data_IF_205656169424
#
_entry.id   IF_205656169424
#
_cell.length_a   1.000
_cell.length_b   1.000
_cell.length_c   1.000
_cell.angle_alpha   90.00
_cell.angle_beta   90.00
_cell.angle_gamma   90.00
#
_symmetry.space_group_name_H-M   'P 1'
#
loop_
_entity.id
_entity.type
_entity.pdbx_description
1 polymer ?
#
# COMPACT_ATOMS: atom_id res chain seq x y z
N UNK A 1 3.86 68.42 -8.78
CA UNK A 1 2.99 68.92 -7.78
C UNK A 1 2.52 68.67 -6.53
N UNK A 2 3.46 69.15 -5.44
CA UNK A 2 3.23 69.98 -4.58
C UNK A 2 2.80 69.07 -3.43
N UNK A 3 3.49 69.26 -2.42
CA UNK A 3 2.69 69.72 -1.19
C UNK A 3 1.43 69.73 -0.35
N UNK A 4 1.66 68.65 0.61
CA UNK A 4 1.95 69.50 1.91
C UNK A 4 2.15 68.32 3.46
N UNK A 5 3.30 68.38 3.93
CA UNK A 5 3.34 68.43 6.03
C UNK A 5 2.86 68.97 6.31
N UNK A 6 1.87 68.48 7.86
CA UNK A 6 1.99 69.76 8.62
C UNK A 6 1.56 68.48 10.26
N UNK A 7 2.56 68.08 10.69
CA UNK A 7 2.80 68.92 12.38
C UNK A 7 2.43 68.89 13.78
N UNK A 8 2.89 67.60 14.30
CA UNK A 8 3.31 68.03 15.48
C UNK A 8 2.36 67.71 16.88
N UNK A 9 1.69 67.27 18.13
CA UNK A 9 2.21 67.88 19.21
C UNK A 9 2.42 66.99 20.05
N UNK A 10 2.95 67.24 21.30
CA UNK A 10 4.31 66.41 22.11
C UNK A 10 3.27 66.13 23.31
N UNK A 11 3.81 65.15 24.08
CA UNK A 11 3.67 64.57 25.18
C UNK A 11 2.43 65.16 26.10
N UNK A 12 2.22 64.22 27.03
CA UNK A 12 2.58 64.45 28.97
C UNK A 12 2.78 62.54 29.41
N UNK A 13 3.42 62.86 30.25
CA UNK A 13 3.73 61.69 31.03
C UNK A 13 3.11 61.60 32.09
N UNK A 14 2.47 60.56 32.67
CA UNK A 14 2.03 59.79 33.78
C UNK A 14 2.50 58.60 33.87
N UNK A 15 3.28 59.09 35.24
CA UNK A 15 3.66 57.47 36.06
C UNK A 15 2.23 57.03 36.16
N UNK A 16 2.42 55.81 36.34
CA UNK A 16 1.20 55.08 37.43
C UNK A 16 2.31 53.48 37.74
N UNK A 17 3.21 53.35 38.32
CA UNK A 17 2.94 52.16 39.19
C UNK A 17 3.11 50.86 38.89
N UNK A 18 4.28 50.16 39.28
CA UNK A 18 4.68 48.77 39.11
C UNK A 18 3.25 47.93 39.51
N UNK A 19 2.39 47.45 39.09
CA UNK A 19 1.77 45.94 39.04
C UNK A 19 2.73 44.82 38.59
N UNK A 20 2.96 44.07 39.77
CA UNK A 20 4.24 43.40 39.69
C UNK A 20 2.63 41.70 39.33
N UNK A 21 2.94 41.73 37.87
CA UNK A 21 2.18 40.52 37.66
C UNK A 21 2.66 39.64 37.39
N UNK A 22 2.49 38.74 38.70
CA UNK A 22 3.14 37.63 38.70
C UNK A 22 2.43 36.46 38.00
N UNK A 23 3.36 36.45 37.08
CA UNK A 23 3.01 35.37 35.36
C UNK A 23 3.32 33.48 36.12
N UNK A 24 1.79 33.80 36.45
CA UNK A 24 1.95 32.25 36.38
C UNK A 24 2.56 31.21 35.25
N UNK A 25 3.60 30.80 35.48
CA UNK A 25 3.85 29.67 34.45
C UNK A 25 2.97 28.64 34.98
N UNK A 26 1.93 28.89 33.48
CA UNK A 26 1.74 27.28 33.71
C UNK A 26 2.41 26.18 33.00
N UNK A 27 2.23 25.83 34.31
CA UNK A 27 3.22 24.40 34.16
C UNK A 27 2.31 23.46 33.52
N UNK A 28 2.71 23.21 32.19
CA UNK A 28 2.43 22.49 31.28
C UNK A 28 2.13 20.79 31.98
N UNK A 29 1.28 20.12 32.20
CA UNK A 29 1.07 19.03 32.87
C UNK A 29 1.88 18.10 31.86
N UNK A 30 2.74 17.38 32.62
CA UNK A 30 3.72 16.42 31.80
C UNK A 30 2.28 15.88 30.71
N UNK A 31 2.29 15.77 29.78
CA UNK A 31 1.30 14.93 28.99
C UNK A 31 1.44 13.19 29.59
N UNK A 32 0.19 13.23 30.14
CA UNK A 32 -0.14 11.38 30.45
C UNK A 32 0.52 10.95 29.34
N UNK A 33 1.41 9.82 29.91
CA UNK A 33 1.97 8.59 29.83
C UNK A 33 1.04 7.77 29.07
N UNK A 34 0.97 7.34 27.71
CA UNK A 34 -0.17 6.55 27.36
C UNK A 34 -0.58 5.38 28.15
N UNK A 35 -1.87 4.42 28.49
CA UNK A 35 -1.68 3.06 28.91
C UNK A 35 -2.13 2.38 28.09
N UNK A 36 -2.08 0.79 28.07
CA UNK A 36 -2.79 0.23 28.04
C UNK A 36 -4.49 0.21 28.37
N UNK A 37 -4.96 0.11 26.35
CA UNK A 37 -6.78 0.23 26.41
C UNK A 37 -6.61 1.78 26.12
N UNK A 38 -5.65 2.76 26.56
CA UNK A 38 -6.30 3.75 26.01
C UNK A 38 -6.62 3.96 24.45
N UNK A 39 -7.10 5.00 23.57
CA UNK A 39 -7.34 4.92 22.55
C UNK A 39 -5.87 5.87 21.83
N UNK A 40 -5.66 5.63 20.66
CA UNK A 40 -4.94 6.23 20.25
C UNK A 40 -5.07 6.55 18.53
N UNK A 41 -4.50 7.33 17.92
CA UNK A 41 -4.96 7.69 16.56
C UNK A 41 -4.18 6.60 15.57
N UNK A 42 -5.25 7.15 14.20
CA UNK A 42 -4.59 6.40 13.30
C UNK A 42 -2.59 6.86 12.62
N UNK A 43 -2.68 8.01 13.08
CA UNK A 43 -1.37 8.80 12.52
C UNK A 43 0.02 8.69 13.50
N UNK A 44 -0.15 7.26 14.52
CA UNK A 44 0.49 7.11 15.73
C UNK A 44 0.77 5.31 15.82
N UNK A 45 -0.04 4.98 14.25
CA UNK A 45 0.32 3.61 14.02
C UNK A 45 1.29 2.92 14.36
N UNK A 46 1.79 1.62 14.89
CA UNK A 46 2.81 1.22 15.76
C UNK A 46 4.11 1.80 16.08
N UNK A 47 3.44 3.00 16.44
CA UNK A 47 4.54 3.84 17.78
C UNK A 47 4.15 3.05 18.79
N UNK A 48 5.94 3.18 19.22
CA UNK A 48 6.58 2.52 20.76
C UNK A 48 5.88 3.24 21.74
N UNK A 49 5.97 3.12 22.73
CA UNK A 49 5.95 4.07 23.67
C UNK A 49 6.31 2.86 25.15
N UNK A 50 7.56 3.53 25.94
CA UNK A 50 8.02 2.84 26.88
C UNK A 50 7.29 3.54 28.29
N UNK A 51 6.32 2.16 28.84
CA UNK A 51 5.81 2.79 30.05
C UNK A 51 6.67 1.94 31.56
N UNK A 52 7.20 2.49 32.42
CA UNK A 52 7.91 1.66 32.87
C UNK A 52 9.14 1.04 32.70
N UNK A 53 8.88 -0.35 33.28
CA UNK A 53 9.75 -1.61 32.39
C UNK A 53 9.05 -2.46 31.50
N UNK A 54 7.70 -1.86 31.05
CA UNK A 54 6.82 -2.40 29.75
C UNK A 54 6.80 -1.25 28.38
N UNK A 55 6.93 -1.84 27.38
CA UNK A 55 6.83 -1.66 26.25
C UNK A 55 5.14 -1.87 25.98
N UNK A 56 4.50 -0.53 25.44
CA UNK A 56 3.10 -0.49 23.99
C UNK A 56 3.21 -0.04 23.40
N UNK A 57 2.21 -0.61 22.50
CA UNK A 57 2.05 -0.57 20.88
C UNK A 57 0.80 0.29 20.45
N UNK A 58 0.71 1.67 19.53
CA UNK A 58 -0.78 1.94 18.92
C UNK A 58 -0.89 0.85 17.83
N UNK A 59 -1.81 -0.03 18.25
CA UNK A 59 -2.40 -1.01 17.20
C UNK A 59 -4.10 -0.86 17.05
N UNK A 60 -4.08 -1.56 15.74
CA UNK A 60 -5.99 -1.82 15.88
C UNK A 60 -6.47 -2.98 16.22
N UNK A 61 -7.41 -2.42 16.89
CA UNK A 61 -8.25 -3.23 18.02
C UNK A 61 -8.94 -4.21 17.34
N UNK A 62 -8.93 -5.55 17.29
CA UNK A 62 -9.31 -6.25 16.76
C UNK A 62 -11.07 -6.88 16.88
N UNK A 63 -10.98 -7.05 15.42
CA UNK A 63 -12.61 -6.80 14.72
C UNK A 63 -13.12 -5.95 14.52
N UNK A 64 -11.79 -5.09 14.21
CA UNK A 64 -11.71 -3.24 13.73
C UNK A 64 -11.39 -3.31 12.58
N UNK A 65 -11.85 -2.73 11.00
CA UNK A 65 -10.63 -2.48 10.23
C UNK A 65 -11.17 -1.25 9.34
N UNK A 66 -9.49 -1.03 8.97
CA UNK A 66 -9.53 0.60 8.37
C UNK A 66 -10.45 0.59 7.21
N UNK A 67 -10.82 -0.23 6.63
CA UNK A 67 -11.69 -0.75 5.04
C UNK A 67 -12.89 -1.25 4.90
N UNK A 68 -13.52 -1.13 6.02
CA UNK A 68 -15.25 -1.40 6.51
C UNK A 68 -16.01 -0.26 6.28
N UNK A 69 -17.31 -0.17 5.71
CA UNK A 69 -18.38 0.77 6.00
C UNK A 69 -19.42 0.78 7.16
N UNK A 70 -19.12 -0.45 7.97
CA UNK A 70 -19.88 -0.66 9.06
C UNK A 70 -19.37 0.41 9.99
N UNK A 71 -19.72 1.15 10.53
CA UNK A 71 -19.52 2.02 11.71
C UNK A 71 -18.83 1.17 12.58
N UNK A 72 -19.53 0.64 13.00
CA UNK A 72 -19.31 -0.59 14.50
C UNK A 72 -17.51 -1.30 14.52
N UNK A 73 -17.48 -1.65 12.84
CA UNK A 73 -15.75 -2.38 12.96
C UNK A 73 -15.78 -1.21 12.15
N UNK A 74 -15.77 0.10 12.34
CA UNK A 74 -14.42 1.10 11.96
C UNK A 74 -13.15 0.97 12.57
N UNK A 75 -12.21 0.86 11.99
CA UNK A 75 -11.04 0.92 13.00
C UNK A 75 -10.47 1.86 14.14
N UNK A 76 -10.01 1.23 14.81
CA UNK A 76 -9.89 1.62 16.40
C UNK A 76 -8.76 1.24 16.57
N UNK A 77 -7.87 2.16 17.19
CA UNK A 77 -6.22 2.13 17.41
C UNK A 77 -6.83 2.35 19.52
N UNK A 78 -6.09 1.33 19.75
CA UNK A 78 -5.51 1.21 20.96
C UNK A 78 -4.04 1.02 21.59
N UNK A 79 -3.75 1.14 22.82
CA UNK A 79 -2.15 1.09 23.48
C UNK A 79 -2.22 -0.56 23.36
N UNK A 80 -1.98 -1.00 23.06
CA UNK A 80 -1.54 -2.19 23.29
C UNK A 80 -0.51 -2.69 23.92
N UNK A 81 0.10 -4.10 24.83
CA UNK A 81 1.43 -4.18 25.18
C UNK A 81 1.92 -4.80 24.98
N UNK A 82 3.31 -4.87 24.26
CA UNK A 82 3.87 -5.52 23.22
C UNK A 82 5.67 -5.84 23.78
N UNK A 83 5.77 -6.88 23.34
CA UNK A 83 7.29 -7.34 23.45
C UNK A 83 8.70 -6.95 22.96
N UNK A 84 7.99 -5.75 21.80
CA UNK A 84 8.89 -5.41 20.87
C UNK A 84 9.58 -3.94 21.04
N UNK A 85 10.50 -3.77 20.99
CA UNK A 85 11.20 -2.66 21.48
C UNK A 85 11.29 -1.90 19.90
N UNK A 86 11.10 -0.05 20.52
CA UNK A 86 11.64 0.46 19.64
C UNK A 86 12.97 0.72 19.29
N UNK A 87 12.78 0.77 17.55
CA UNK A 87 13.60 0.50 16.57
C UNK A 87 15.11 2.03 17.09
N UNK A 88 15.65 1.53 17.65
CA UNK A 88 16.73 2.36 18.01
C UNK A 88 17.89 2.07 17.08
N UNK A 89 17.62 3.14 15.69
CA UNK A 89 18.57 3.32 14.50
C UNK A 89 20.01 4.48 15.01
N UNK A 90 21.13 4.07 14.86
CA UNK A 90 22.38 5.28 14.77
C UNK A 90 22.24 6.10 13.95
N UNK A 91 22.02 7.11 14.03
CA UNK A 91 22.20 8.19 12.72
C UNK A 91 20.58 7.91 11.99
N UNK A 92 19.57 7.76 12.46
CA UNK A 92 18.31 7.79 12.29
C UNK A 92 17.81 8.84 10.86
N UNK A 93 18.14 9.72 11.50
CA UNK A 93 18.03 11.34 10.92
C UNK A 93 18.61 11.46 9.52
N UNK A 94 20.02 10.61 9.42
CA UNK A 94 20.92 10.86 8.25
C UNK A 94 20.68 9.93 7.46
N UNK A 95 19.78 8.57 7.35
CA UNK A 95 19.75 7.94 6.81
C UNK A 95 18.37 7.83 6.09
N UNK A 96 18.17 7.64 4.83
CA UNK A 96 16.50 7.50 4.29
C UNK A 96 16.71 6.37 3.41
N UNK A 97 16.11 5.14 3.90
CA UNK A 97 15.62 4.40 2.76
C UNK A 97 14.75 4.44 1.35
N UNK A 98 15.64 4.22 0.38
CA UNK A 98 14.96 4.61 -1.17
C UNK A 98 14.41 3.56 -1.29
N UNK A 99 12.85 3.48 -1.62
CA UNK A 99 12.47 2.65 -2.19
C UNK A 99 11.37 3.16 -3.52
N UNK A 100 11.59 2.35 -4.89
CA UNK A 100 10.75 2.35 -5.82
C UNK A 100 10.58 1.50 -6.42
N UNK A 101 9.49 1.40 -7.79
CA UNK A 101 9.50 0.09 -8.63
C UNK A 101 8.16 -0.12 -8.68
N UNK A 102 7.58 -0.78 -8.41
CA UNK A 102 6.04 -1.28 -8.96
C UNK A 102 4.62 -0.38 -7.80
N UNK A 103 4.15 0.26 -8.97
CA UNK A 103 3.00 0.84 -8.57
C UNK A 103 1.61 0.05 -7.65
N UNK A 104 1.66 -1.20 -8.34
CA UNK A 104 0.37 -2.35 -7.67
C UNK A 104 1.34 -2.14 -5.81
N UNK A 105 2.57 -2.46 -5.85
CA UNK A 105 3.32 -2.86 -4.76
C UNK A 105 3.69 -1.07 -4.00
N UNK A 106 3.13 -0.15 -4.72
CA UNK A 106 3.03 1.24 -3.70
C UNK A 106 2.42 1.44 -1.94
N UNK A 107 1.09 1.21 -1.90
CA UNK A 107 0.11 0.95 -1.33
C UNK A 107 0.66 0.03 -0.47
N UNK A 108 1.33 -1.03 -0.29
CA UNK A 108 1.47 -1.75 0.78
C UNK A 108 3.19 -1.10 1.37
N UNK A 109 3.87 -0.72 0.39
CA UNK A 109 5.21 -0.33 0.92
C UNK A 109 5.11 1.41 1.67
N UNK A 110 3.97 1.69 1.52
CA UNK A 110 3.64 3.12 2.03
C UNK A 110 3.82 2.71 3.18
N UNK A 111 2.39 2.20 3.85
CA UNK A 111 1.91 1.44 4.94
C UNK A 111 2.88 1.01 5.62
N UNK A 112 3.77 0.19 5.39
CA UNK A 112 5.02 -0.52 5.94
C UNK A 112 5.96 0.78 6.21
N UNK A 113 6.47 1.68 5.28
CA UNK A 113 6.90 3.18 5.56
C UNK A 113 6.74 3.71 6.35
N UNK A 114 4.74 4.37 6.51
CA UNK A 114 4.94 4.89 7.70
C UNK A 114 4.82 3.91 8.77
N UNK A 115 4.44 3.08 9.49
CA UNK A 115 4.33 2.21 10.36
C UNK A 115 6.26 1.89 10.87
N UNK A 116 6.46 1.86 10.10
CA UNK A 116 8.12 1.88 10.47
C UNK A 116 9.05 3.06 10.90
N UNK A 117 8.58 4.54 9.90
CA UNK A 117 8.65 5.72 10.47
C UNK A 117 8.28 5.80 11.69
N UNK A 118 7.28 5.38 12.53
CA UNK A 118 6.40 5.60 13.63
C UNK A 118 6.95 5.14 14.77
N UNK A 119 7.37 3.76 14.03
CA UNK A 119 8.08 2.57 15.16
C UNK A 119 9.69 2.97 15.35
N UNK A 120 10.47 3.94 14.78
CA UNK A 120 11.74 4.66 14.98
C UNK A 120 11.34 5.79 15.83
N UNK A 121 10.71 6.76 15.30
CA UNK A 121 10.48 8.25 16.34
C UNK A 121 10.32 7.93 17.72
N UNK A 122 11.82 8.46 17.95
CA UNK A 122 11.84 8.76 19.52
C UNK A 122 10.57 9.63 20.14
N UNK A 123 10.62 9.98 21.47
CA UNK A 123 9.54 11.22 22.02
C UNK A 123 10.34 12.69 21.83
N UNK A 124 11.75 12.25 21.68
CA UNK A 124 12.61 13.91 20.84
C UNK A 124 12.42 14.21 19.60
N UNK A 125 11.61 15.32 19.58
CA UNK A 125 11.19 15.48 18.21
C UNK A 125 12.38 15.91 17.34
N UNK A 126 11.94 14.74 15.75
CA UNK A 126 12.89 14.74 15.12
C UNK A 126 13.97 13.57 14.94
N UNK A 127 13.70 12.46 15.72
CA UNK A 127 14.48 11.26 15.58
C UNK A 127 13.56 10.16 14.71
N UNK A 128 13.68 9.80 13.62
CA UNK A 128 13.38 8.72 13.07
C UNK A 128 13.92 8.62 11.63
N UNK A 129 13.66 7.34 11.04
CA UNK A 129 14.03 6.92 9.78
C UNK A 129 13.24 7.47 9.14
N UNK A 130 13.53 7.89 7.69
CA UNK A 130 13.37 8.42 6.89
C UNK A 130 12.76 7.14 5.90
N UNK A 131 12.05 7.11 5.45
CA UNK A 131 11.53 5.89 4.07
C UNK A 131 10.86 6.85 3.26
N UNK A 132 11.59 6.94 1.87
CA UNK A 132 10.79 7.22 -0.04
C UNK A 132 10.57 6.24 -0.76
N UNK A 133 9.13 6.26 -0.70
CA UNK A 133 8.52 5.24 -1.79
C UNK A 133 7.90 6.06 -2.94
N UNK A 134 8.80 5.22 -3.81
CA UNK A 134 8.35 6.12 -5.43
C UNK A 134 7.34 4.98 -6.20
N UNK A 135 7.18 4.66 -7.31
CA UNK A 135 6.24 4.15 -8.15
C UNK A 135 6.70 4.44 -9.80
N UNK A 136 7.65 4.19 -10.36
CA UNK A 136 8.26 3.87 -11.35
C UNK A 136 7.73 3.06 -12.40
N UNK A 137 6.89 1.93 -11.95
CA UNK A 137 6.59 0.71 -12.30
C UNK A 137 7.92 -0.28 -12.37
N UNK A 138 7.53 -1.43 -12.19
CA UNK A 138 8.35 -2.82 -12.08
C UNK A 138 9.30 -2.57 -12.73
N UNK A 139 9.77 -2.24 -13.84
CA UNK A 139 10.63 -2.00 -14.98
C UNK A 139 11.88 -0.64 -14.64
N UNK A 140 10.80 0.31 -14.62
CA UNK A 140 11.02 1.51 -13.80
C UNK A 140 12.20 2.11 -12.68
N UNK A 141 11.93 0.51 -11.57
CA UNK A 141 11.90 0.57 -10.54
C UNK A 141 13.53 -0.55 -10.41
N UNK A 142 13.56 -1.25 -11.40
CA UNK A 142 14.93 -2.72 -11.56
C UNK A 142 15.88 -1.26 -12.12
N UNK A 143 15.62 -0.45 -13.16
CA UNK A 143 16.44 -0.34 -13.63
C UNK A 143 17.07 0.85 -12.74
N UNK A 144 16.47 1.65 -12.25
CA UNK A 144 16.67 3.23 -11.08
C UNK A 144 18.04 2.10 -9.63
N UNK A 145 17.10 0.75 -9.60
CA UNK A 145 17.73 -0.23 -8.47
C UNK A 145 19.22 -0.72 -9.05
N UNK A 146 19.59 -0.89 -10.37
CA UNK A 146 20.47 -1.64 -10.88
C UNK A 146 21.30 -0.49 -10.82
N UNK A 147 21.22 0.58 -11.38
CA UNK A 147 22.10 1.80 -11.34
C UNK A 147 22.53 2.40 -9.85
N UNK A 148 22.39 1.84 -8.97
CA UNK A 148 22.14 1.42 -7.46
C UNK A 148 21.74 3.44 -6.92
N UNK A 149 20.53 3.77 -7.64
CA UNK A 149 19.90 4.94 -7.25
C UNK A 149 19.09 4.90 -5.50
N UNK A 150 18.50 3.58 -5.41
CA UNK A 150 17.64 3.15 -4.93
C UNK A 150 18.14 2.00 -4.00
N UNK A 151 17.89 1.52 -2.68
CA UNK A 151 18.22 1.00 -1.89
C UNK A 151 17.07 -0.71 -1.89
N UNK A 152 16.08 -0.38 -2.60
CA UNK A 152 15.09 -1.28 -2.57
C UNK A 152 13.88 -1.22 -3.66
N UNK A 153 13.90 -2.36 -4.38
CA UNK A 153 13.02 -2.20 -5.89
C UNK A 153 12.17 -3.27 -5.48
N UNK A 154 10.08 -2.72 -5.52
CA UNK A 154 9.55 -2.75 -5.63
C UNK A 154 9.27 -3.85 -6.66
N UNK A 155 8.08 -4.99 -7.18
CA UNK A 155 7.81 -5.75 -8.19
C UNK A 155 6.75 -6.70 -8.15
N UNK A 156 5.70 -6.48 -8.94
CA UNK A 156 4.77 -7.31 -9.27
C UNK A 156 4.79 -8.47 -10.25
N UNK A 157 5.99 -8.65 -10.26
CA UNK A 157 6.85 -9.90 -11.36
C UNK A 157 7.99 -10.15 -10.78
N UNK A 158 8.31 -11.32 -10.84
CA UNK A 158 9.89 -12.00 -10.86
C UNK A 158 10.76 -11.01 -11.61
N UNK A 159 11.76 -10.65 -11.24
CA UNK A 159 13.08 -10.20 -11.81
C UNK A 159 13.29 -11.01 -13.45
N UNK A 160 13.90 -9.73 -14.57
CA UNK A 160 13.74 -10.83 -15.66
C UNK A 160 14.92 -11.06 -15.69
N UNK A 161 15.58 -11.40 -17.01
CA UNK A 161 16.98 -11.76 -17.58
C UNK A 161 17.52 -10.75 -17.49
N UNK A 162 17.18 -9.66 -18.68
CA UNK A 162 17.41 -8.38 -19.17
C UNK A 162 17.85 -7.97 -17.59
N UNK A 163 16.88 -7.38 -17.21
CA UNK A 163 17.01 -6.86 -15.31
C UNK A 163 17.89 -7.44 -14.44
N UNK A 164 18.23 -9.25 -14.47
CA UNK A 164 19.49 -9.62 -14.11
C UNK A 164 20.91 -9.27 -14.59
N UNK A 165 20.44 -9.32 -15.35
CA UNK A 165 21.80 -8.59 -16.61
C UNK A 165 22.56 -7.35 -16.10
N UNK A 166 21.36 -6.10 -15.90
CA UNK A 166 21.81 -4.87 -15.96
C UNK A 166 22.35 -4.90 -14.18
N UNK A 167 21.53 -5.63 -13.50
CA UNK A 167 21.99 -5.80 -12.05
C UNK A 167 23.85 -6.11 -11.67
N UNK A 168 23.70 -7.16 -12.64
CA UNK A 168 25.08 -7.90 -12.72
C UNK A 168 25.98 -6.47 -13.13
N UNK A 169 25.83 -5.81 -13.97
CA UNK A 169 26.67 -5.14 -14.71
C UNK A 169 26.67 -3.59 -14.04
N UNK A 170 25.81 -3.14 -12.92
CA UNK A 170 25.99 -2.32 -12.30
C UNK A 170 26.23 -3.00 -10.84
N UNK A 171 26.81 -3.74 -11.05
CA UNK A 171 27.71 -4.70 -9.56
C UNK A 171 26.79 -4.83 -8.15
N UNK A 172 25.79 -4.60 -8.23
CA UNK A 172 24.31 -4.56 -7.56
C UNK A 172 24.26 -6.09 -6.82
N UNK A 173 24.24 -6.56 -5.92
CA UNK A 173 23.84 -7.74 -5.41
C UNK A 173 22.63 -7.44 -5.22
N UNK A 174 21.53 -8.54 -4.66
CA UNK A 174 19.97 -8.06 -3.79
C UNK A 174 19.68 -9.55 -3.42
N UNK A 175 19.06 -9.13 -2.61
CA UNK A 175 17.86 -10.61 -1.77
C UNK A 175 16.69 -10.07 -2.56
N UNK A 176 16.11 -11.62 -3.17
CA UNK A 176 14.52 -11.39 -3.42
C UNK A 176 13.78 -11.54 -2.43
N UNK A 177 12.74 -10.63 -1.90
CA UNK A 177 11.69 -10.93 -0.67
C UNK A 177 10.37 -11.03 -0.84
N UNK A 178 9.40 -12.29 -1.43
CA UNK A 178 8.02 -12.14 -1.26
C UNK A 178 7.42 -11.51 -0.09
N UNK A 179 6.45 -10.55 -0.54
CA UNK A 179 5.96 -9.74 0.34
C UNK A 179 4.05 -9.85 0.46
N UNK A 180 3.90 -10.23 -0.22
CA UNK A 180 2.30 -10.65 -0.50
C UNK A 180 1.84 -11.58 -1.97
N UNK A 181 0.52 -11.39 -1.90
CA UNK A 181 0.06 -12.04 -2.77
C UNK A 181 -1.05 -10.66 -4.02
N UNK A 182 -1.14 -10.76 -5.07
CA UNK A 182 -2.23 -9.79 -5.34
C UNK A 182 -3.05 -10.64 -5.85
N UNK A 183 -4.26 -10.23 -5.72
CA UNK A 183 -5.46 -10.95 -6.82
C UNK A 183 -6.64 -9.93 -6.86
N UNK A 184 -6.82 -9.74 -8.60
CA UNK A 184 -8.02 -8.68 -8.53
C UNK A 184 -9.07 -9.78 -8.83
N UNK A 185 -10.00 -9.11 -8.67
CA UNK A 185 -11.60 -10.11 -8.98
C UNK A 185 -12.01 -8.54 -9.92
N UNK A 186 -13.05 -9.82 -11.44
CA UNK A 186 -13.69 -9.17 -12.18
C UNK A 186 -15.08 -9.39 -11.35
N UNK A 187 -15.81 -8.33 -11.54
CA UNK A 187 -17.41 -8.65 -11.21
C UNK A 187 -18.22 -8.20 -11.67
N UNK A 188 -19.50 -8.55 -11.48
CA UNK A 188 -20.77 -8.53 -12.22
C UNK A 188 -22.29 -8.15 -11.71
N UNK A 189 -22.81 -7.21 -11.94
CA UNK A 189 -24.21 -7.26 -11.76
C UNK A 189 -24.76 -8.51 -10.61
N UNK A 190 -25.13 -8.77 -9.38
CA UNK A 190 -25.88 -9.90 -8.79
C UNK A 190 -26.99 -10.56 -10.52
N UNK A 191 -27.51 -9.29 -11.25
CA UNK A 191 -28.66 -10.36 -11.52
C UNK A 191 -28.10 -10.33 -13.38
N UNK A 192 -26.93 -10.43 -13.55
CA UNK A 192 -26.25 -10.98 -14.94
C UNK A 192 -26.23 -12.44 -14.21
N UNK A 193 -27.00 -13.01 -15.22
CA UNK A 193 -27.02 -14.71 -15.00
C UNK A 193 -25.73 -15.39 -15.96
N UNK A 194 -25.60 -14.59 -17.00
CA UNK A 194 -24.42 -15.10 -18.29
C UNK A 194 -23.07 -15.37 -18.08
N UNK A 195 -22.95 -14.49 -17.11
CA UNK A 195 -21.56 -14.18 -17.32
C UNK A 195 -20.71 -14.63 -15.32
N UNK A 196 -21.07 -15.86 -15.49
CA UNK A 196 -20.37 -16.63 -14.64
C UNK A 196 -18.65 -17.04 -14.39
N UNK A 197 -18.45 -17.49 -15.85
CA UNK A 197 -17.26 -17.70 -15.97
C UNK A 197 -16.72 -16.99 -17.16
N UNK A 198 -15.66 -16.27 -17.59
CA UNK A 198 -15.13 -15.75 -18.67
C UNK A 198 -13.06 -15.87 -18.81
N UNK A 199 -13.00 -16.46 -20.32
CA UNK A 199 -11.38 -16.65 -20.72
C UNK A 199 -11.05 -15.04 -20.26
N UNK A 200 -9.32 -15.16 -20.28
CA UNK A 200 -8.41 -14.35 -20.11
C UNK A 200 -9.10 -13.92 -21.57
N UNK A 201 -8.97 -14.67 -23.02
CA UNK A 201 -9.47 -13.71 -23.98
C UNK A 201 -10.36 -13.58 -24.23
N UNK A 202 -11.63 -13.61 -23.62
CA UNK A 202 -12.67 -12.51 -23.68
C UNK A 202 -12.65 -11.33 -22.84
N UNK A 203 -12.02 -11.39 -21.66
CA UNK A 203 -11.53 -10.77 -20.93
C UNK A 203 -10.61 -9.18 -21.76
N UNK A 204 -9.61 -10.32 -22.49
CA UNK A 204 -8.66 -9.20 -23.18
C UNK A 204 -9.83 -8.68 -24.76
N UNK A 205 -10.60 -8.95 -25.00
CA UNK A 205 -11.62 -8.82 -26.01
C UNK A 205 -12.67 -7.23 -25.60
N UNK A 206 -12.62 -7.70 -24.16
CA UNK A 206 -13.77 -6.35 -23.88
C UNK A 206 -12.48 -5.40 -23.23
N UNK A 207 -11.52 -5.60 -22.64
CA UNK A 207 -11.07 -4.40 -21.94
C UNK A 207 -10.17 -3.93 -23.03
N UNK A 208 -9.19 -4.69 -24.12
CA UNK A 208 -8.06 -4.17 -24.73
C UNK A 208 -7.91 -2.50 -25.48
N UNK A 209 -7.23 -2.13 -26.10
CA UNK A 209 -7.06 -0.87 -26.70
C UNK A 209 -7.55 -1.33 -28.26
N UNK A 210 -9.05 -0.30 -28.30
CA UNK A 210 -9.61 -0.66 -29.78
C UNK A 210 -10.39 -1.92 -29.89
N UNK A 211 -11.13 -2.02 -28.32
CA UNK A 211 -12.51 -3.19 -28.41
C UNK A 211 -13.51 -2.49 -28.64
N UNK A 212 -14.19 -2.95 -29.68
CA UNK A 212 -15.74 -2.74 -30.43
C UNK A 212 -16.67 -3.91 -29.80
N UNK A 213 -16.37 -3.92 -28.46
CA UNK A 213 -17.16 -4.81 -27.40
C UNK A 213 -18.65 -3.82 -27.17
N UNK A 214 -19.58 -3.87 -27.22
CA UNK A 214 -20.80 -2.69 -26.87
C UNK A 214 -21.63 -3.86 -25.92
N UNK A 215 -22.17 -4.85 -25.77
CA UNK A 215 -23.04 -5.71 -25.84
C UNK A 215 -22.36 -7.48 -25.36
N UNK A 216 -23.00 -7.40 -24.36
CA UNK A 216 -22.70 -9.12 -24.10
C UNK A 216 -22.70 -10.18 -25.02
N UNK A 217 -23.64 -9.79 -25.75
CA UNK A 217 -24.08 -11.10 -27.67
C UNK A 217 -22.58 -10.85 -28.41
N UNK A 218 -21.86 -9.38 -27.90
CA UNK A 218 -20.34 -9.82 -28.84
C UNK A 218 -19.35 -10.13 -28.08
N UNK A 219 -19.68 -10.15 -26.92
CA UNK A 219 -17.99 -11.05 -26.15
C UNK A 219 -18.62 -12.72 -26.34
N UNK A 220 -19.11 -13.16 -26.26
CA UNK A 220 -19.79 -14.77 -26.71
C UNK A 220 -20.93 -14.98 -27.20
N UNK A 221 -21.13 -15.79 -28.06
CA UNK A 221 -22.28 -16.45 -28.46
C UNK A 221 -23.29 -17.05 -27.57
N UNK A 222 -24.53 -16.92 -27.48
CA UNK A 222 -25.33 -17.05 -26.39
C UNK A 222 -25.50 -16.20 -25.33
N UNK A 223 -24.46 -15.29 -25.07
CA UNK A 223 -25.12 -14.14 -24.16
C UNK A 223 -26.46 -13.15 -24.85
N UNK A 224 -26.83 -12.24 -23.56
CA UNK A 224 -27.61 -11.66 -24.36
C UNK A 224 -27.08 -10.72 -25.10
N UNK A 225 -28.37 -9.91 -25.89
CA UNK A 225 -28.27 -8.77 -26.41
C UNK A 225 -28.31 -7.41 -25.40
N UNK A 226 -27.62 -7.46 -24.34
CA UNK A 226 -27.75 -6.32 -23.39
C UNK A 226 -26.08 -5.71 -23.41
N UNK A 227 -26.89 -4.16 -23.65
CA UNK A 227 -25.11 -3.38 -23.26
C UNK A 227 -24.83 -3.70 -22.10
N UNK A 228 -23.10 -3.87 -22.32
CA UNK A 228 -22.39 -4.03 -21.48
C UNK A 228 -21.62 -2.26 -20.80
N UNK A 229 -22.13 -2.46 -19.66
CA UNK A 229 -21.43 -0.88 -19.16
C UNK A 229 -20.37 -1.30 -18.03
N UNK A 230 -18.99 -0.78 -18.45
CA UNK A 230 -17.58 -1.14 -17.91
C UNK A 230 -17.59 0.18 -16.82
N UNK A 231 -16.75 -0.36 -15.72
CA UNK A 231 -16.50 0.67 -14.09
C UNK A 231 -15.16 -0.58 -13.93
N UNK A 232 -14.22 0.46 -13.86
CA UNK A 232 -12.92 0.41 -13.23
C UNK A 232 -12.38 1.12 -12.44
N UNK A 233 -10.75 1.04 -11.92
CA UNK A 233 -10.12 1.81 -11.43
C UNK A 233 -9.58 3.02 -12.40
N UNK A 234 -8.98 4.26 -11.42
CA UNK A 234 -8.68 5.39 -12.29
C UNK A 234 -7.35 4.75 -12.68
N UNK A 235 -6.43 6.14 -13.58
CA UNK A 235 -5.27 5.56 -14.45
C UNK A 235 -4.35 5.79 -13.07
N UNK A 236 -4.81 6.11 -11.92
CA UNK A 236 -3.10 6.51 -11.13
C UNK A 236 -3.28 5.36 -9.73
N UNK A 237 -4.49 4.59 -10.13
CA UNK A 237 -4.43 3.21 -9.18
C UNK A 237 -3.74 2.23 -9.89
N UNK A 238 -3.15 1.46 -8.71
CA UNK A 238 -2.27 0.42 -8.55
C UNK A 238 -2.82 -0.94 -9.16
N UNK A 239 -4.62 -0.85 -9.06
CA UNK A 239 -4.92 -1.97 -9.58
C UNK A 239 -5.68 -2.02 -10.97
N UNK A 240 -5.64 -0.31 -11.50
CA UNK A 240 -5.68 -0.07 -13.06
C UNK A 240 -4.47 -1.07 -13.99
N UNK A 241 -2.94 -0.56 -13.11
CA UNK A 241 -1.68 -1.20 -13.59
C UNK A 241 -1.91 -2.62 -13.71
N UNK A 242 -2.17 -2.85 -12.44
CA UNK A 242 -2.15 -4.61 -12.48
C UNK A 242 -3.03 -5.25 -13.62
N UNK A 243 -4.49 -4.62 -13.49
CA UNK A 243 -5.69 -5.75 -14.17
C UNK A 243 -5.29 -4.96 -16.16
N UNK A 244 -4.61 -4.18 -16.18
CA UNK A 244 -4.14 -3.66 -17.52
C UNK A 244 -2.87 -5.10 -17.93
N UNK A 245 -2.52 -4.96 -17.48
CA UNK A 245 -0.60 -5.84 -17.70
C UNK A 245 -1.12 -7.32 -17.80
N UNK A 246 -1.90 -8.11 -16.96
CA UNK A 246 -2.57 -8.98 -16.74
C UNK A 246 -3.43 -9.27 -17.96
N UNK A 247 -4.18 -8.75 -18.32
CA UNK A 247 -5.37 -8.68 -19.33
C UNK A 247 -5.02 -8.65 -20.79
N UNK A 248 -4.18 -7.39 -20.70
CA UNK A 248 -3.80 -6.96 -22.21
C UNK A 248 -2.32 -7.44 -22.05
N UNK A 249 -1.37 -7.35 -21.41
CA UNK A 249 0.19 -7.74 -21.71
C UNK A 249 0.63 -6.57 -21.32
N UNK A 250 0.05 -5.48 -20.98
CA UNK A 250 0.87 -3.92 -20.84
C UNK A 250 -0.11 -3.25 -19.94
N UNK A 251 1.14 -2.96 -19.30
CA UNK A 251 0.29 -1.60 -17.75
C UNK A 251 -0.41 -0.23 -18.85
N UNK A 252 -1.46 -0.12 -18.06
CA UNK A 252 -1.89 1.44 -18.80
C UNK A 252 -2.48 1.53 -20.26
N UNK A 253 -2.36 0.01 -20.92
CA UNK A 253 -3.13 -0.30 -21.97
C UNK A 253 -4.84 -0.99 -21.70
N UNK A 254 -5.85 0.42 -21.98
CA UNK A 254 -6.78 -0.01 -22.13
C UNK A 254 -7.99 0.32 -22.93
N UNK A 255 -9.14 0.05 -23.48
CA UNK A 255 -10.02 1.05 -24.46
C UNK A 255 -10.17 2.02 -23.76
N UNK A 256 -10.46 3.02 -24.75
CA UNK A 256 -10.40 4.47 -24.23
C UNK A 256 -12.04 4.82 -24.17
N UNK A 257 -13.54 4.51 -24.74
CA UNK A 257 -14.51 4.61 -24.90
C UNK A 257 -15.20 3.82 -24.11
N UNK A 258 -16.37 4.36 -23.58
CA UNK A 258 -17.55 3.45 -22.89
C UNK A 258 -16.96 2.55 -21.33
N UNK A 259 -15.85 2.99 -20.64
CA UNK A 259 -15.39 3.20 -19.12
C UNK A 259 -15.14 4.17 -18.43
N UNK A 260 -16.55 4.13 -17.14
CA UNK A 260 -16.32 5.12 -16.14
C UNK A 260 -15.02 4.48 -15.01
N UNK A 261 -14.19 5.06 -14.85
CA UNK A 261 -13.29 4.85 -14.01
C UNK A 261 -13.19 6.04 -12.80
N UNK A 262 -12.33 5.06 -12.04
CA UNK A 262 -12.64 6.49 -10.47
C UNK A 262 -11.74 5.79 -9.65
N UNK A 263 -11.27 6.60 -8.78
CA UNK A 263 -10.53 6.12 -7.58
C UNK A 263 -10.92 5.34 -6.82
N UNK A 264 -12.03 5.69 -6.49
CA UNK A 264 -12.83 4.97 -5.37
C UNK A 264 -13.99 3.92 -5.85
N UNK A 265 -13.30 2.83 -5.31
CA UNK A 265 -13.79 1.78 -5.39
C UNK A 265 -15.16 1.30 -5.48
N UNK A 266 -16.19 2.38 -4.44
CA UNK A 266 -17.25 2.45 -3.89
C UNK A 266 -17.98 3.17 -5.13
N UNK A 267 -17.34 3.67 -5.99
CA UNK A 267 -18.09 4.52 -7.31
C UNK A 267 -18.26 3.07 -8.51
N UNK A 268 -17.04 2.15 -8.55
CA UNK A 268 -17.13 0.80 -9.48
C UNK A 268 -18.01 -0.28 -8.78
N UNK A 269 -18.37 -0.19 -7.48
CA UNK A 269 -19.55 -1.16 -7.05
C UNK A 269 -20.94 -0.48 -7.07
N UNK A 270 -21.13 0.76 -6.96
CA UNK A 270 -22.52 1.50 -6.83
C UNK A 270 -22.87 1.12 -8.85
N UNK A 271 -21.88 1.56 -9.61
CA UNK A 271 -21.70 1.60 -11.23
C UNK A 271 -22.24 0.05 -11.51
N UNK A 272 -21.68 -0.68 -11.35
CA UNK A 272 -21.93 -2.16 -11.43
C UNK A 272 -23.21 -2.58 -10.98
N UNK A 273 -23.42 -2.76 -9.63
CA UNK A 273 -24.89 -2.42 -8.96
C UNK A 273 -25.75 -1.71 -9.48
N UNK A 274 -25.89 -0.84 -10.01
CA UNK A 274 -27.08 -0.39 -10.61
C UNK A 274 -27.38 -0.59 -12.01
N UNK A 275 -26.90 -1.59 -12.96
CA UNK A 275 -26.61 -2.24 -14.18
C UNK A 275 -26.51 -3.42 -14.52
N UNK A 276 -27.61 -4.47 -14.67
CA UNK A 276 -27.85 -5.79 -14.91
C UNK A 276 -26.28 -5.71 -16.52
N UNK A 277 -26.58 -4.98 -16.83
CA UNK A 277 -24.86 -5.51 -17.71
C UNK A 277 -23.66 -4.78 -17.41
N UNK A 278 -23.71 -4.36 -16.07
CA UNK A 278 -22.46 -3.64 -15.88
C UNK A 278 -21.22 -4.62 -15.37
N UNK A 279 -19.97 -4.21 -15.68
CA UNK A 279 -18.67 -4.87 -15.62
C UNK A 279 -17.91 -4.29 -14.65
N UNK A 280 -17.19 -5.04 -13.78
CA UNK A 280 -15.92 -3.84 -13.16
C UNK A 280 -14.93 -5.01 -12.59
N UNK A 281 -14.01 -4.13 -12.20
CA UNK A 281 -13.05 -4.95 -11.49
C UNK A 281 -12.47 -3.75 -10.09
N UNK A 282 -11.89 -5.09 -8.98
CA UNK A 282 -11.08 -4.30 -8.42
C UNK A 282 -10.19 -5.35 -7.33
N UNK A 283 -9.61 -5.03 -6.31
CA UNK A 283 -9.09 -5.91 -5.73
C UNK A 283 -9.77 -7.04 -5.00
N UNK A 284 -9.60 -8.13 -4.98
CA UNK A 284 -10.11 -9.28 -4.02
C UNK A 284 -10.73 -9.17 -2.85
N UNK A 285 -9.71 -8.82 -2.04
CA UNK A 285 -10.55 -8.45 -0.53
C UNK A 285 -11.60 -7.71 -0.51
N UNK A 286 -11.62 -6.47 -0.56
CA UNK A 286 -12.57 -5.66 -1.49
C UNK A 286 -13.88 -5.96 -2.03
N UNK A 287 -13.67 -7.07 -3.15
CA UNK A 287 -14.89 -7.89 -3.72
C UNK A 287 -15.19 -8.31 -2.97
N UNK A 288 -14.93 -8.87 -2.16
CA UNK A 288 -15.09 -10.51 -0.89
C UNK A 288 -16.50 -9.24 -0.41
N UNK A 289 -15.81 -8.36 0.08
CA UNK A 289 -16.36 -7.36 1.19
C UNK A 289 -17.74 -6.77 0.67
N UNK A 290 -17.96 -6.66 -1.02
CA UNK A 290 -19.12 -6.42 -1.54
C UNK A 290 -19.64 -7.09 -2.33
N UNK A 291 -19.64 -8.93 -1.61
CA UNK A 291 -20.27 -9.91 -2.45
C UNK A 291 -22.00 -9.76 -2.32
N UNK A 292 -22.57 -9.35 -1.48
CA UNK A 292 -24.09 -8.47 -0.90
C UNK A 292 -24.53 -7.66 -2.49
N UNK A 293 -23.66 -7.03 -3.17
CA UNK A 293 -23.80 -6.00 -4.28
C UNK A 293 -23.45 -6.57 -5.26
N UNK A 294 -22.36 -7.25 -5.39
CA UNK A 294 -21.81 -8.01 -6.71
C UNK A 294 -21.59 -9.19 -6.92
N UNK A 295 -21.40 -9.54 -8.15
CA UNK A 295 -21.35 -11.07 -8.36
C UNK A 295 -19.80 -11.49 -8.62
N UNK A 296 -18.91 -12.22 -7.95
CA UNK A 296 -17.09 -12.91 -8.51
C UNK A 296 -18.02 -13.42 -9.43
N UNK A 297 -16.90 -13.15 -10.73
CA UNK A 297 -16.78 -13.99 -12.02
C UNK A 297 -15.51 -14.79 -11.73
N UNK A 298 -15.70 -15.77 -12.24
CA UNK A 298 -14.43 -17.05 -13.15
C UNK A 298 -13.70 -16.66 -13.51
N UNK A 299 -12.41 -17.06 -13.53
CA UNK A 299 -11.91 -16.48 -14.78
C UNK A 299 -11.30 -18.21 -15.33
N UNK A 300 -11.03 -17.93 -16.94
CA UNK A 300 -10.29 -19.75 -17.24
C UNK A 300 -9.49 -18.85 -18.29
N UNK A 301 -7.88 -19.55 -17.75
CA UNK A 301 -7.14 -19.60 -18.44
C UNK A 301 -6.78 -20.57 -19.64
N UNK A 302 -7.52 -21.52 -19.61
CA UNK A 302 -7.24 -23.09 -20.40
C UNK A 302 -7.07 -23.85 -19.56
N UNK A 303 -7.54 -24.01 -18.09
CA UNK A 303 -7.65 -25.33 -17.89
C UNK A 303 -8.88 -24.93 -16.65
N UNK A 304 -10.11 -24.63 -17.35
CA UNK A 304 -11.41 -24.24 -16.73
C UNK A 304 -11.55 -23.35 -15.68
N UNK A 305 -12.65 -22.86 -15.29
CA UNK A 305 -12.81 -21.68 -14.69
C UNK A 305 -12.28 -21.74 -13.14
N UNK A 306 -11.80 -21.32 -12.54
CA UNK A 306 -11.52 -20.89 -11.35
C UNK A 306 -11.87 -19.46 -10.92
N UNK A 307 -12.59 -20.01 -9.61
CA UNK A 307 -13.14 -19.25 -8.33
C UNK A 307 -11.58 -18.10 -7.68
N UNK A 308 -11.99 -16.39 -7.51
CA UNK A 308 -11.12 -16.11 -7.24
C UNK A 308 -11.24 -16.11 -5.52
N UNK A 309 -10.22 -16.61 -4.70
CA UNK A 309 -10.33 -16.69 -3.40
C UNK A 309 -8.74 -16.52 -3.17
N UNK A 310 -8.56 -16.36 -2.09
CA UNK A 310 -7.25 -16.44 -1.56
C UNK A 310 -6.68 -17.63 -1.66
N UNK A 311 -7.06 -18.64 -0.99
CA UNK A 311 -6.59 -19.94 -1.73
C UNK A 311 -5.83 -19.98 -3.37
N UNK A 312 -7.10 -20.18 -4.07
CA UNK A 312 -6.70 -20.04 -5.48
C UNK A 312 -5.95 -18.97 -6.07
N UNK A 313 -5.77 -17.51 -5.78
CA UNK A 313 -4.37 -16.65 -5.75
C UNK A 313 -3.23 -17.13 -5.12
N UNK A 314 -3.08 -17.04 -4.21
CA UNK A 314 -2.13 -17.74 -3.25
C UNK A 314 -1.85 -19.00 -3.77
N UNK A 315 -1.90 -19.78 -4.10
CA UNK A 315 -2.11 -21.07 -4.82
C UNK A 315 -2.07 -20.88 -6.89
N UNK A 316 -1.77 -19.46 -7.13
CA UNK A 316 -1.36 -19.22 -8.35
C UNK A 316 -2.07 -20.07 -9.63
N UNK A 317 -3.35 -20.47 -9.20
CA UNK A 317 -4.30 -21.10 -9.69
C UNK A 317 -5.19 -19.92 -10.40
N UNK A 318 -5.73 -19.15 -9.63
CA UNK A 318 -6.38 -17.83 -10.21
C UNK A 318 -5.55 -16.81 -11.29
N UNK A 319 -5.81 -16.27 -12.50
CA UNK A 319 -5.71 -16.03 -13.50
C UNK A 319 -5.25 -14.56 -13.52
N UNK A 320 -6.18 -14.45 -12.55
CA UNK A 320 -6.00 -12.86 -11.91
C UNK A 320 -5.19 -12.53 -10.56
N UNK A 321 -4.27 -13.26 -10.49
CA UNK A 321 -3.43 -13.23 -9.09
C UNK A 321 -2.11 -13.82 -9.42
N UNK A 322 -1.23 -12.76 -8.70
CA UNK A 322 -0.04 -12.60 -8.79
C UNK A 322 0.85 -12.73 -7.34
N UNK A 323 1.90 -12.96 -7.16
CA UNK A 323 2.98 -12.86 -6.11
C UNK A 323 3.50 -11.19 -6.53
N UNK A 324 3.76 -10.69 -5.22
CA UNK A 324 4.20 -9.53 -4.90
C UNK A 324 5.97 -9.38 -4.11
N UNK A 325 6.70 -8.77 -5.13
CA UNK A 325 8.47 -8.73 -4.39
C UNK A 325 8.80 -7.52 -4.21
N UNK A 326 9.56 -7.59 -3.09
CA UNK A 326 10.39 -6.24 -2.82
C UNK A 326 12.23 -7.32 -3.39
N UNK A 327 13.11 -6.37 -3.31
CA UNK A 327 14.67 -6.94 -3.62
C UNK A 327 15.59 -5.69 -3.04
N UNK A 328 15.65 -6.26 -2.44
CA UNK A 328 16.56 -5.16 -1.38
C UNK A 328 18.31 -5.49 -1.76
N UNK A 329 19.09 -4.40 -1.47
CA UNK A 329 20.48 -4.13 -1.81
C UNK A 329 21.35 -4.76 -0.84
N UNK A 330 22.02 -5.79 -1.23
CA UNK A 330 22.67 -6.93 -0.01
C UNK A 330 23.61 -5.45 0.66
N UNK A 331 24.07 -4.54 -0.46
CA UNK A 331 24.75 -3.25 0.62
C UNK A 331 24.74 -2.59 1.30
N UNK A 332 23.42 -1.77 0.87
CA UNK A 332 22.50 -1.49 1.41
C UNK A 332 22.45 -1.70 2.62
N UNK A 333 22.09 -3.30 2.96
CA UNK A 333 21.86 -3.95 4.83
C UNK A 333 22.73 -3.78 5.16
N UNK A 334 24.24 -3.78 4.84
CA UNK A 334 25.43 -4.09 5.62
C UNK A 334 25.66 -2.69 5.18
N UNK A 335 25.16 -1.47 4.56
CA UNK A 335 26.18 -0.06 5.16
C UNK A 335 25.32 0.92 5.91
N UNK A 336 24.23 0.75 6.06
CA UNK A 336 22.92 1.60 5.94
C UNK A 336 21.57 0.65 7.06
N UNK A 337 22.16 1.14 8.51
CA UNK A 337 21.31 0.28 9.57
C UNK A 337 19.43 0.44 9.30
N UNK A 338 19.49 1.29 8.68
CA UNK A 338 17.80 1.56 8.49
C UNK A 338 17.14 0.84 7.56
N UNK A 339 18.08 0.16 6.51
CA UNK A 339 17.72 -0.42 5.63
C UNK A 339 17.53 -1.85 5.82
N UNK A 340 18.23 -2.41 6.93
CA UNK A 340 18.16 -3.63 7.40
C UNK A 340 17.02 -3.52 8.33
N UNK A 341 17.02 -2.48 9.27
CA UNK A 341 15.92 -2.73 10.30
C UNK A 341 14.37 -2.30 9.68
N UNK A 342 14.00 -1.69 8.34
CA UNK A 342 12.94 -1.65 7.78
C UNK A 342 12.39 -2.76 6.97
N UNK A 343 13.66 -3.53 6.59
CA UNK A 343 13.09 -4.91 5.81
C UNK A 343 12.65 -5.93 6.80
N UNK A 344 13.54 -5.84 7.83
CA UNK A 344 13.11 -6.96 9.48
C UNK A 344 11.58 -6.11 9.81
N UNK A 345 11.79 -5.43 10.12
CA UNK A 345 10.01 -4.38 10.59
C UNK A 345 9.30 -5.47 9.63
N UNK A 346 9.53 -4.92 8.32
CA UNK A 346 8.26 -5.15 7.27
C UNK A 346 8.07 -6.62 7.17
N UNK A 347 8.88 -7.19 7.07
CA UNK A 347 8.81 -8.94 7.90
C UNK A 347 7.98 -9.68 8.44
N UNK A 348 8.10 -8.88 9.99
CA UNK A 348 7.58 -9.36 11.07
C UNK A 348 6.31 -8.51 11.67
N UNK A 349 6.31 -7.32 11.01
CA UNK A 349 4.23 -6.78 10.57
C UNK A 349 3.89 -7.17 9.02
N UNK A 350 4.30 -8.13 8.43
CA UNK A 350 4.22 -8.61 7.02
C UNK A 350 2.22 -8.83 7.14
N UNK A 351 2.01 -9.72 7.86
CA UNK A 351 0.15 -10.10 8.32
C UNK A 351 -0.85 -8.79 8.12
N UNK A 352 -0.01 -7.99 9.21
CA UNK A 352 -0.70 -6.67 9.83
C UNK A 352 -0.85 -5.66 7.92
N UNK A 353 0.74 -5.87 8.14
CA UNK A 353 0.82 -4.65 6.76
C UNK A 353 -0.27 -4.90 5.24
N UNK A 354 -0.08 -6.28 4.99
CA UNK A 354 -1.14 -7.10 4.10
C UNK A 354 -2.08 -6.77 4.29
N UNK A 355 -2.99 -6.44 4.84
CA UNK A 355 -4.30 -6.65 5.73
C UNK A 355 -4.60 -4.99 5.97
N UNK A 356 -3.91 -3.88 6.11
CA UNK A 356 -4.60 -2.70 6.21
C UNK A 356 -3.90 -2.18 4.63
N UNK A 357 -3.43 -2.59 3.59
CA UNK A 357 -2.71 -2.62 2.65
C UNK A 357 -3.89 -3.52 1.35
N UNK A 358 -4.82 -3.96 1.96
CA UNK A 358 -5.74 -4.98 1.47
C UNK A 358 -5.24 -5.75 0.00
N UNK A 359 -4.23 -6.43 0.81
CA UNK A 359 -3.38 -7.57 -0.47
C UNK A 359 -3.65 -8.67 0.39
N UNK A 360 -3.92 -9.94 -0.57
CA UNK A 360 -3.51 -11.73 0.42
C UNK A 360 -2.55 -11.58 0.88
N UNK A 361 -3.04 -12.20 1.80
CA UNK A 361 -1.74 -12.27 3.19
C UNK A 361 -0.34 -13.76 2.49
N UNK A 362 0.55 -14.19 2.79
CA UNK A 362 1.31 -15.07 2.79
C UNK A 362 0.90 -16.00 2.82
N UNK A 363 0.51 -17.39 2.76
CA UNK A 363 0.40 -18.76 3.23
C UNK A 363 1.60 -19.19 3.94
N UNK A 364 1.56 -20.48 5.01
CA UNK A 364 2.58 -20.41 5.75
C UNK A 364 3.69 -21.06 5.50
N UNK A 365 3.26 -21.59 4.06
CA UNK A 365 4.41 -22.16 3.54
C UNK A 365 5.19 -21.20 3.04
N UNK A 366 4.85 -19.91 2.34
CA UNK A 366 5.55 -19.27 1.56
C UNK A 366 6.07 -17.89 3.11
N UNK A 367 5.37 -18.13 4.11
CA UNK A 367 6.11 -17.12 5.73
C UNK A 367 7.57 -18.11 6.01
N UNK A 368 7.53 -19.41 5.72
CA UNK A 368 8.64 -20.70 6.06
C UNK A 368 9.27 -20.19 5.00
N UNK A 369 9.52 -19.98 3.81
CA UNK A 369 10.43 -19.36 2.52
C UNK A 369 11.09 -17.92 3.12
N UNK A 370 10.20 -17.09 3.06
CA UNK A 370 10.53 -15.62 3.80
C UNK A 370 11.84 -16.13 5.00
N UNK A 371 11.09 -16.57 6.12
CA UNK A 371 12.26 -16.78 7.20
C UNK A 371 13.58 -17.36 6.68
N UNK A 372 13.76 -18.00 5.67
CA UNK A 372 15.01 -18.61 5.17
C UNK A 372 16.03 -17.77 4.43
N UNK A 373 15.09 -16.92 3.78
CA UNK A 373 15.41 -15.74 3.08
C UNK A 373 16.09 -14.59 3.89
N UNK A 374 15.57 -14.23 5.49
CA UNK A 374 15.61 -13.41 6.39
C UNK A 374 17.20 -13.90 7.24
N UNK A 375 17.09 -15.17 7.30
CA UNK A 375 18.42 -15.76 7.83
C UNK A 375 19.08 -15.46 7.17
N UNK A 376 18.95 -15.35 5.70
CA UNK A 376 20.25 -14.99 4.57
C UNK A 376 20.63 -13.52 4.58
N UNK A 377 19.41 -12.92 4.76
CA UNK A 377 19.85 -11.06 4.84
C UNK A 377 20.67 -10.99 6.64
N UNK A 378 20.09 -11.76 7.47
CA UNK A 378 20.93 -11.60 8.74
C UNK A 378 22.43 -11.58 8.43
N UNK A 379 22.53 -12.77 7.58
CA UNK A 379 24.32 -13.24 7.75
C UNK A 379 25.11 -12.23 6.74
N UNK A 380 24.39 -11.61 6.34
CA UNK A 380 25.15 -10.26 5.60
C UNK A 380 26.22 -9.89 6.11
N UNK A 381 27.51 -9.35 5.85
CA UNK A 381 28.33 -8.60 6.38
C UNK A 381 27.70 -6.95 6.95
N UNK A 382 28.37 -6.36 8.06
CA UNK A 382 27.68 -5.11 8.35
C UNK A 382 28.87 -4.46 9.00
N UNK A 383 29.43 -3.35 7.78
CA UNK A 383 30.14 -2.40 7.83
C UNK A 383 30.34 -1.77 9.67
N UNK A 384 31.45 -2.01 9.77
CA UNK A 384 31.18 -1.26 10.86
C UNK A 384 32.09 0.28 10.77
N UNK A 385 31.30 1.31 10.57
CA UNK A 385 31.52 2.91 10.20
C UNK A 385 32.25 3.48 11.83
#
# INVERSE_FOLDING_TARGET
MTFNVSKTKVARFVVSTLAVGVVALASASPASAAKIGDSCKLKDAYKIEKVGTSYIRCEIVKGTSLHTKDPKKTAKFAWQKTTERQFVIANANKETVRVDGSSTVYPLSAVAAKYFENSTKSVKKGDGAKVTVGFSGTGGGFEKFCRGETDISNASRPISAKEIAACAAGGIAYTEILIANDGLAVVVNKDNTWASCLTMAELKKIWNLGSTVTKWSDVRTGFPDTAIKLFGAGTDSGTFDSFTEMVNGKGKVVRKDGVQTSEDDNVTVAGVNGDKGGMGYFGLSYAVENESKVKLVQIDKGAGCVTPTDVTVQGGTYALGRPLFTYVKNLSISTKPAVGAYVQFWVDNLKQISADAIFVPLTNKQMTTLAKEMVTIAKLPRVKK
#
